data_IF_147149473603
#
_entry.id   IF_147149473603
#
_cell.length_a   1.000
_cell.length_b   1.000
_cell.length_c   1.000
_cell.angle_alpha   90.00
_cell.angle_beta   90.00
_cell.angle_gamma   90.00
#
_symmetry.space_group_name_H-M   'P 1'
#
loop_
_entity.id
_entity.type
_entity.pdbx_description
1 polymer ?
#
# COMPACT_ATOMS: atom_id res chain seq x y z
N UNK A 1 38.61 -34.74 21.41
CA UNK A 1 38.91 -33.60 22.11
C UNK A 1 38.28 -32.30 21.08
N UNK A 2 37.06 -31.47 21.35
CA UNK A 2 37.33 -30.73 22.43
C UNK A 2 38.06 -29.52 21.97
N UNK A 3 37.78 -28.45 22.08
CA UNK A 3 36.54 -27.63 22.33
C UNK A 3 36.48 -25.89 21.80
N UNK A 4 35.51 -25.64 21.66
CA UNK A 4 35.28 -23.86 21.93
C UNK A 4 36.33 -22.89 21.33
N UNK A 5 35.58 -21.74 21.19
CA UNK A 5 34.31 -21.11 21.33
C UNK A 5 34.30 -19.83 20.71
N UNK A 6 33.69 -18.96 19.77
CA UNK A 6 32.72 -18.06 19.49
C UNK A 6 33.74 -16.81 19.55
N UNK A 7 33.22 -15.66 19.08
CA UNK A 7 32.33 -14.91 18.82
C UNK A 7 32.52 -13.13 18.09
N UNK A 8 32.13 -13.42 16.92
CA UNK A 8 32.16 -12.19 16.06
C UNK A 8 30.19 -11.91 15.32
N UNK A 9 29.65 -11.42 16.17
CA UNK A 9 28.75 -10.32 15.94
C UNK A 9 27.94 -10.47 14.95
N UNK A 10 26.49 -10.72 15.17
CA UNK A 10 25.44 -10.38 14.88
C UNK A 10 25.10 -9.05 14.07
N UNK A 11 25.27 -8.88 12.78
CA UNK A 11 24.74 -7.83 12.16
C UNK A 11 25.26 -8.58 10.63
N UNK A 12 24.01 -8.94 9.61
CA UNK A 12 23.00 -7.89 9.11
C UNK A 12 21.40 -8.42 9.31
N UNK A 13 21.12 -7.92 9.97
CA UNK A 13 19.52 -7.89 9.91
C UNK A 13 19.08 -7.46 8.26
N UNK A 14 18.47 -8.67 7.64
CA UNK A 14 18.25 -8.12 6.33
C UNK A 14 17.44 -7.68 6.35
N UNK A 15 17.91 -5.81 6.02
CA UNK A 15 17.23 -4.56 5.72
C UNK A 15 16.26 -5.22 4.44
N UNK A 16 14.95 -5.85 4.08
CA UNK A 16 14.32 -6.01 3.55
C UNK A 16 13.56 -4.70 3.23
N UNK A 17 14.37 -3.99 2.31
CA UNK A 17 13.86 -2.62 1.46
C UNK A 17 12.86 -2.97 0.93
N UNK A 18 11.67 -3.12 1.81
CA UNK A 18 10.38 -4.27 1.64
C UNK A 18 10.01 -3.55 0.35
N UNK A 19 10.02 -4.92 -0.60
CA UNK A 19 8.84 -4.35 -2.09
C UNK A 19 7.81 -4.66 -1.74
N UNK A 20 6.51 -3.81 -2.17
CA UNK A 20 5.44 -4.31 -2.14
C UNK A 20 5.36 -5.36 -2.18
N UNK A 21 4.05 -6.07 -1.10
CA UNK A 21 3.15 -7.40 -1.62
C UNK A 21 1.75 -6.80 -1.47
N UNK A 22 1.12 -7.74 -2.03
CA UNK A 22 -0.52 -7.73 -2.09
C UNK A 22 -0.99 -8.83 -1.83
N UNK A 23 -1.95 -9.29 -0.86
CA UNK A 23 -3.05 -10.09 -0.62
C UNK A 23 -4.38 -9.86 -0.66
N UNK A 24 -5.10 -10.56 -1.85
CA UNK A 24 -6.62 -10.53 -1.88
C UNK A 24 -7.46 -11.48 -1.12
N UNK A 25 -8.08 -10.62 0.00
CA UNK A 25 -9.43 -11.36 0.60
C UNK A 25 -10.66 -11.15 0.86
N UNK A 26 -11.62 -11.87 -0.02
CA UNK A 26 -13.06 -11.20 -0.35
C UNK A 26 -12.61 -9.75 -1.47
N UNK A 27 -13.41 -8.45 -0.94
CA UNK A 27 -13.09 -7.56 -1.76
C UNK A 27 -12.19 -6.85 -1.43
N UNK A 28 -11.26 -7.10 -0.05
CA UNK A 28 -10.48 -6.28 0.27
C UNK A 28 -8.91 -6.61 -0.58
N UNK A 29 -8.18 -5.46 -0.94
CA UNK A 29 -6.63 -5.96 -1.30
C UNK A 29 -6.10 -5.16 0.00
N UNK A 30 -5.31 -6.23 0.78
CA UNK A 30 -3.92 -5.73 1.39
C UNK A 30 -3.11 -5.49 1.08
N UNK A 31 -2.15 -4.14 1.33
CA UNK A 31 -1.16 -4.03 1.00
C UNK A 31 -0.15 -4.00 1.37
N UNK A 32 1.01 -4.80 1.80
CA UNK A 32 2.18 -4.47 3.18
C UNK A 32 3.49 -3.62 1.95
N UNK A 33 4.36 -3.67 2.79
CA UNK A 33 5.54 -2.92 2.63
C UNK A 33 6.21 -1.71 2.06
N UNK A 34 6.97 -1.05 0.88
CA UNK A 34 7.18 0.22 0.81
C UNK A 34 6.41 0.51 -0.31
N UNK A 35 5.52 1.52 -0.90
CA UNK A 35 5.08 2.07 -1.95
C UNK A 35 5.92 3.42 -2.07
N UNK A 36 6.92 2.71 -3.41
CA UNK A 36 7.57 4.00 -4.06
C UNK A 36 7.72 3.97 -5.27
N UNK A 37 8.15 4.66 -5.89
CA UNK A 37 8.86 4.69 -7.38
C UNK A 37 8.90 3.63 -7.94
N UNK A 38 10.21 2.77 -7.05
CA UNK A 38 10.47 1.64 -7.21
C UNK A 38 9.97 0.04 -7.64
N UNK A 39 9.07 0.72 -6.41
CA UNK A 39 8.50 -0.75 -5.56
C UNK A 39 6.51 -1.39 -6.23
N UNK A 40 6.50 0.03 -6.93
CA UNK A 40 5.19 0.39 -6.99
C UNK A 40 4.92 -0.21 -8.36
N UNK A 41 5.91 -0.67 -9.81
CA UNK A 41 5.76 -1.12 -10.86
C UNK A 41 5.15 -2.31 -11.17
N UNK A 42 5.65 -3.53 -10.40
CA UNK A 42 4.64 -5.12 -10.87
C UNK A 42 3.23 -4.73 -9.68
N UNK A 43 2.80 -3.91 -9.21
CA UNK A 43 1.76 -3.73 -8.23
C UNK A 43 0.76 -2.88 -9.46
N UNK A 44 1.41 -1.83 -10.41
CA UNK A 44 0.61 -1.14 -11.41
C UNK A 44 0.39 -1.85 -12.24
N UNK A 45 1.35 -2.71 -13.00
CA UNK A 45 1.04 -3.76 -13.90
C UNK A 45 -0.12 -4.37 -13.62
N UNK A 46 -0.23 -5.14 -12.80
CA UNK A 46 -1.26 -5.90 -12.53
C UNK A 46 -2.36 -5.82 -12.15
N UNK A 47 -2.59 -4.15 -12.13
CA UNK A 47 -3.77 -3.31 -11.27
C UNK A 47 -4.93 -3.49 -11.64
N UNK A 48 -5.56 -4.34 -13.34
CA UNK A 48 -6.48 -4.61 -13.84
C UNK A 48 -6.46 -5.66 -13.30
N UNK A 49 -5.93 -6.88 -13.27
CA UNK A 49 -6.20 -8.41 -12.23
C UNK A 49 -6.79 -8.29 -11.24
N UNK A 50 -5.94 -7.01 -10.15
CA UNK A 50 -5.89 -7.29 -9.08
C UNK A 50 -6.86 -6.61 -8.45
N UNK A 51 -7.41 -5.50 -8.91
CA UNK A 51 -8.71 -4.95 -8.81
C UNK A 51 -10.32 -5.30 -8.90
N UNK A 52 -10.17 -6.12 -10.06
CA UNK A 52 -11.82 -7.20 -10.25
C UNK A 52 -11.94 -7.44 -8.92
N UNK A 53 -13.47 -6.87 -8.39
CA UNK A 53 -13.82 -7.33 -7.13
C UNK A 53 -13.50 -6.85 -6.30
N UNK A 54 -12.55 -5.77 -6.04
CA UNK A 54 -12.17 -5.17 -4.79
C UNK A 54 -12.70 -3.97 -4.80
N UNK A 55 -13.58 -3.41 -3.61
CA UNK A 55 -14.05 -2.23 -3.47
C UNK A 55 -13.21 -1.45 -2.21
N UNK A 56 -11.97 -1.96 -1.47
CA UNK A 56 -11.19 -1.48 -0.44
C UNK A 56 -9.94 -1.51 -0.97
N UNK A 57 -8.83 -1.12 -0.45
CA UNK A 57 -7.62 -1.08 -0.10
C UNK A 57 -7.41 -0.82 1.14
N UNK A 58 -6.61 -1.93 1.91
CA UNK A 58 -6.06 -1.95 3.21
C UNK A 58 -4.50 -1.27 3.50
N UNK A 59 -4.59 -0.49 3.65
CA UNK A 59 -3.20 0.31 3.68
C UNK A 59 -2.22 0.18 4.74
N UNK A 60 -3.11 -0.52 5.93
CA UNK A 60 -2.38 -0.66 7.66
C UNK A 60 -0.97 -1.46 7.92
N UNK A 61 -0.81 -2.30 6.43
CA UNK A 61 0.37 -2.95 6.92
C UNK A 61 1.98 -2.53 5.63
N UNK A 62 1.40 -1.06 5.21
CA UNK A 62 2.23 -0.04 4.75
C UNK A 62 3.29 0.44 5.85
N UNK A 63 4.20 0.59 5.63
CA UNK A 63 5.91 0.98 6.03
C UNK A 63 5.99 2.50 5.74
N UNK A 64 5.97 2.41 4.58
CA UNK A 64 6.48 3.83 3.98
C UNK A 64 5.13 4.03 2.43
N UNK A 65 5.46 5.20 2.78
CA UNK A 65 4.61 5.87 1.08
C UNK A 65 5.43 6.79 0.30
N UNK A 66 5.57 7.20 -0.22
CA UNK A 66 5.93 8.34 -1.19
C UNK A 66 4.83 9.41 -2.21
N UNK A 67 5.51 10.25 -2.48
CA UNK A 67 4.43 10.13 -3.40
C UNK A 67 4.16 10.25 -4.95
N UNK A 68 4.75 9.09 -5.32
CA UNK A 68 4.19 8.45 -6.44
C UNK A 68 3.37 7.07 -5.95
N UNK A 69 3.57 6.52 -4.76
CA UNK A 69 2.56 5.47 -3.94
C UNK A 69 1.21 6.69 -4.09
N UNK A 70 1.17 7.55 -3.40
CA UNK A 70 -0.14 8.49 -3.25
C UNK A 70 -0.39 8.92 -4.70
N UNK A 71 0.06 8.97 -5.85
CA UNK A 71 -0.13 9.34 -7.29
C UNK A 71 -1.17 7.81 -7.74
N UNK A 72 -0.41 6.89 -7.31
CA UNK A 72 -1.20 5.26 -7.31
C UNK A 72 -2.46 5.11 -7.09
N UNK A 73 -2.61 5.51 -6.11
CA UNK A 73 -3.76 5.64 -4.80
C UNK A 73 -4.76 6.29 -5.75
N UNK A 74 -4.49 7.97 -5.73
CA UNK A 74 -5.40 8.60 -6.91
C UNK A 74 -6.21 8.04 -7.82
N UNK A 75 -5.11 7.27 -8.77
CA UNK A 75 -4.97 6.69 -10.18
C UNK A 75 -6.19 5.54 -10.35
N UNK A 76 -5.93 4.55 -8.90
CA UNK A 76 -6.54 3.67 -8.67
C UNK A 76 -8.24 3.62 -8.46
N UNK A 77 -8.11 4.85 -7.77
CA UNK A 77 -9.14 5.54 -7.37
C UNK A 77 -10.13 5.94 -8.92
N UNK A 78 -9.43 6.50 -9.20
CA UNK A 78 -10.40 7.10 -10.57
C UNK A 78 -10.50 6.25 -11.62
N UNK A 79 -9.80 4.89 -11.37
CA UNK A 79 -10.19 3.77 -12.41
C UNK A 79 -11.13 3.16 -12.28
N UNK A 80 -11.39 2.84 -10.63
CA UNK A 80 -12.32 2.15 -10.40
C UNK A 80 -13.88 2.90 -10.31
N UNK A 81 -13.59 4.41 -9.89
CA UNK A 81 -14.50 4.97 -10.61
C UNK A 81 -15.13 5.66 -11.47
N UNK A 82 -15.04 5.33 -12.70
CA UNK A 82 -14.76 5.38 -13.87
C UNK A 82 -15.74 3.95 -14.41
N UNK A 83 -15.36 2.75 -13.34
CA UNK A 83 -16.12 1.15 -14.19
C UNK A 83 -16.96 1.61 -13.17
N UNK A 84 -17.41 2.49 -12.23
CA UNK A 84 -18.80 2.15 -11.85
C UNK A 84 -18.93 1.93 -10.00
N UNK A 85 -17.32 1.08 -9.76
CA UNK A 85 -17.54 0.49 -8.41
C UNK A 85 -16.24 1.51 -7.50
N UNK A 86 -17.12 2.61 -6.52
CA UNK A 86 -16.00 3.14 -5.78
C UNK A 86 -14.88 2.55 -4.90
N UNK A 87 -13.61 3.00 -4.96
CA UNK A 87 -12.57 2.15 -4.37
C UNK A 87 -12.73 3.05 -2.60
N UNK A 88 -12.53 2.37 -2.11
CA UNK A 88 -12.45 2.88 -1.02
C UNK A 88 -10.83 2.95 0.25
N UNK A 89 -10.11 3.09 1.33
CA UNK A 89 -8.91 3.16 1.60
C UNK A 89 -9.12 2.92 3.06
N UNK A 90 -9.11 1.93 3.70
CA UNK A 90 -8.51 1.43 5.21
C UNK A 90 -7.41 1.85 5.62
N UNK A 91 -7.33 1.60 7.27
CA UNK A 91 -5.73 1.28 7.70
C UNK A 91 -4.69 2.77 7.40
N UNK A 92 -5.67 4.27 7.35
CA UNK A 92 -4.67 4.93 7.25
C UNK A 92 -3.96 5.53 8.08
N UNK A 93 -2.53 5.25 8.85
CA UNK A 93 -2.22 5.75 9.67
C UNK A 93 -1.91 7.38 9.55
N UNK A 94 -1.41 7.62 10.67
CA UNK A 94 -1.26 9.43 11.25
C UNK A 94 -0.04 9.83 9.58
N UNK A 95 0.94 8.99 9.53
CA UNK A 95 1.77 9.56 8.70
C UNK A 95 1.34 9.52 6.96
N UNK A 96 0.72 8.83 6.29
CA UNK A 96 -0.23 8.66 5.37
C UNK A 96 -0.96 9.94 5.09
N UNK A 97 -1.85 9.90 6.50
CA UNK A 97 -2.73 10.78 6.75
C UNK A 97 -2.36 12.22 6.17
N UNK A 98 -1.23 12.51 7.05
CA UNK A 98 -0.17 13.85 6.97
C UNK A 98 -0.10 14.10 5.57
N UNK A 99 0.37 13.20 5.07
CA UNK A 99 0.81 13.59 3.73
C UNK A 99 -0.03 13.56 2.52
N UNK A 100 -1.66 12.56 2.70
CA UNK A 100 -2.72 13.05 2.16
C UNK A 100 -2.89 15.01 2.36
N UNK A 101 -2.99 15.08 3.41
CA UNK A 101 -3.68 16.62 3.76
C UNK A 101 -2.84 17.67 3.50
N UNK A 102 -1.22 17.25 3.36
CA UNK A 102 -0.40 18.66 2.81
C UNK A 102 -0.72 18.95 1.43
N UNK A 103 -0.56 17.19 0.74
CA UNK A 103 -0.95 17.72 -0.78
C UNK A 103 -2.80 17.70 -1.27
N UNK A 104 -3.00 17.93 -0.12
CA UNK A 104 -4.79 18.24 -0.62
C UNK A 104 -5.89 17.03 -1.16
N UNK A 105 -5.01 15.69 -0.89
CA UNK A 105 -5.66 14.84 -1.05
C UNK A 105 -7.06 14.27 -0.73
N UNK A 106 -7.69 15.10 0.56
CA UNK A 106 -8.46 14.91 1.13
C UNK A 106 -9.89 13.64 0.16
N UNK A 107 -9.84 13.64 -0.78
CA UNK A 107 -11.00 12.23 -1.30
C UNK A 107 -10.74 10.79 -1.38
N UNK A 108 -9.15 10.73 -0.94
CA UNK A 108 -8.58 9.29 -0.58
C UNK A 108 -9.03 8.82 0.57
N UNK A 109 -9.28 10.16 1.80
CA UNK A 109 -10.28 9.94 3.33
C UNK A 109 -11.12 9.81 3.37
N UNK A 110 -12.14 10.66 2.04
CA UNK A 110 -13.43 10.37 2.19
C UNK A 110 -13.67 9.11 1.25
N UNK A 111 -14.30 9.08 2.56
CA UNK A 111 -15.57 7.51 1.89
C UNK A 111 -16.71 8.19 1.61
N UNK A 112 -16.93 9.36 0.56
CA UNK A 112 -18.13 9.79 -0.21
C UNK A 112 -18.57 9.20 -0.72
N UNK A 113 -19.52 8.02 -0.04
CA UNK A 113 -20.82 7.26 -0.19
C UNK A 113 -21.77 8.54 -0.04
N UNK A 114 -22.38 9.13 -1.49
CA UNK A 114 -22.71 9.38 -1.62
C UNK A 114 -24.01 8.44 -2.42
N UNK A 115 -24.28 7.52 -1.55
CA UNK A 115 -25.73 6.34 -1.87
C UNK A 115 -27.39 7.32 -1.79
N UNK A 116 -27.42 7.75 -3.19
CA UNK A 116 -28.70 8.26 -3.37
C UNK A 116 -29.62 9.12 -2.47
#
# INVERSE_FOLDING_TARGET
MEKTTFDNGMINGNVNQGTVSWEKAGNTLFLQGTLDRDSLLPLWQQKEHILEGIDNIDVSQLSRVDSTGLALFIQLKGECQKRGTPLTFSGIGERLSTLITLYGLQALLDDNQSKV
#
